data_IF_375930761323
#
_entry.id   IF_375930761323
#
_cell.length_a   1.000
_cell.length_b   1.000
_cell.length_c   1.000
_cell.angle_alpha   90.00
_cell.angle_beta   90.00
_cell.angle_gamma   90.00
#
_symmetry.space_group_name_H-M   'P 1'
#
loop_
_entity.id
_entity.type
_entity.pdbx_description
1 polymer ?
#
# COMPACT_ATOMS: atom_id res chain seq x y z
N UNK A 1 -4.39 -4.13 -0.95
CA UNK A 1 -4.67 -3.14 -0.98
C UNK A 1 -4.17 -2.26 -2.08
N UNK A 2 -4.36 -1.31 -2.37
CA UNK A 2 -3.66 -0.15 -3.46
C UNK A 2 -2.03 0.59 -1.75
N UNK A 3 -1.08 0.76 -2.51
CA UNK A 3 -0.01 1.29 -2.25
C UNK A 3 0.25 2.78 -2.72
N UNK A 4 -0.68 4.10 -2.05
CA UNK A 4 -0.09 4.94 -2.77
C UNK A 4 1.37 5.40 -3.06
N UNK A 5 1.96 6.10 -4.44
CA UNK A 5 3.48 6.36 -4.28
C UNK A 5 3.22 8.08 -3.94
N UNK A 6 4.04 8.57 -2.83
CA UNK A 6 4.18 9.81 -2.67
C UNK A 6 5.60 10.58 -3.37
N UNK A 7 5.73 11.80 -3.50
CA UNK A 7 6.58 12.71 -4.01
C UNK A 7 8.12 12.26 -3.50
N UNK A 8 9.05 12.53 -3.10
CA UNK A 8 10.22 12.53 -2.28
C UNK A 8 10.03 13.95 -1.36
N UNK A 9 10.41 13.82 -0.12
CA UNK A 9 10.51 14.73 0.67
C UNK A 9 11.80 14.36 1.59
N UNK A 10 12.62 14.98 1.80
CA UNK A 10 13.71 14.93 2.94
C UNK A 10 12.70 13.79 4.15
N UNK A 11 14.17 12.87 4.64
CA UNK A 11 13.26 12.61 6.49
C UNK A 11 12.96 13.89 6.97
N UNK A 12 11.93 13.60 8.07
CA UNK A 12 11.79 14.33 8.91
C UNK A 12 11.05 15.85 8.35
N UNK A 13 10.41 15.75 7.26
CA UNK A 13 9.76 17.18 6.78
C UNK A 13 8.49 16.88 7.26
N UNK A 14 7.82 17.65 7.64
CA UNK A 14 6.40 18.20 8.32
C UNK A 14 5.51 17.76 6.91
N UNK A 15 6.13 18.36 6.08
CA UNK A 15 5.26 18.40 4.60
C UNK A 15 5.01 17.31 4.21
N UNK A 16 5.47 16.19 4.71
CA UNK A 16 5.70 14.57 4.33
C UNK A 16 4.61 13.82 5.26
N UNK A 17 4.36 14.30 6.07
CA UNK A 17 3.01 13.78 7.36
C UNK A 17 1.70 14.39 7.11
N UNK A 18 1.41 16.05 6.54
CA UNK A 18 0.30 16.57 5.88
C UNK A 18 -0.27 15.74 4.79
N UNK A 19 0.71 15.23 3.69
CA UNK A 19 0.23 14.12 2.43
C UNK A 19 0.03 13.11 3.10
N UNK A 20 -0.12 12.59 3.95
CA UNK A 20 -0.25 11.00 4.81
C UNK A 20 -1.14 11.28 5.05
N UNK A 21 -1.29 12.24 5.64
CA UNK A 21 -2.97 12.45 6.80
C UNK A 21 -3.87 12.64 5.68
N UNK A 22 -3.39 13.24 4.66
CA UNK A 22 -4.43 13.49 3.96
C UNK A 22 -4.79 12.61 3.03
N UNK A 23 -3.79 11.77 2.50
CA UNK A 23 -4.57 11.01 1.75
C UNK A 23 -5.12 9.44 2.51
N UNK A 24 -4.82 9.23 3.84
CA UNK A 24 -5.71 8.45 4.91
C UNK A 24 -6.77 8.93 4.83
N UNK A 25 -7.27 9.75 4.86
CA UNK A 25 -8.82 10.23 4.98
C UNK A 25 -9.23 10.36 3.92
N UNK A 26 -8.74 10.02 2.87
CA UNK A 26 -9.32 10.63 1.41
C UNK A 26 -9.48 9.03 0.59
N UNK A 27 -8.75 8.17 1.12
CA UNK A 27 -8.75 6.87 1.01
C UNK A 27 -10.36 6.04 2.16
N UNK A 28 -10.34 6.52 3.46
CA UNK A 28 -11.19 6.12 4.27
C UNK A 28 -12.57 6.71 3.72
N UNK A 29 -12.78 8.03 3.61
CA UNK A 29 -14.09 8.74 2.78
C UNK A 29 -14.52 7.75 1.35
N UNK A 30 -13.37 7.23 0.79
CA UNK A 30 -13.84 6.28 -0.74
C UNK A 30 -14.12 4.70 0.01
N UNK A 31 -14.17 4.56 1.16
CA UNK A 31 -14.28 3.38 1.67
C UNK A 31 -13.41 2.24 1.30
N UNK A 32 -11.87 2.87 0.66
CA UNK A 32 -10.91 2.24 0.32
C UNK A 32 -9.74 2.49 1.47
N UNK A 33 -9.91 1.66 2.84
CA UNK A 33 -8.73 2.21 3.75
C UNK A 33 -7.46 1.47 3.26
N UNK A 34 -6.06 2.28 3.04
CA UNK A 34 -4.68 2.00 3.28
C UNK A 34 -3.88 1.46 4.21
N UNK A 35 -3.17 0.70 4.00
CA UNK A 35 -2.17 0.59 5.17
C UNK A 35 -1.01 0.63 4.98
N UNK A 36 -0.49 1.02 3.58
CA UNK A 36 0.74 1.71 3.22
C UNK A 36 0.89 2.50 3.03
N UNK A 37 1.55 3.75 2.27
CA UNK A 37 2.34 4.28 1.58
C UNK A 37 3.52 4.26 1.01
N UNK A 38 4.21 3.93 -0.72
CA UNK A 38 5.56 3.96 -0.34
C UNK A 38 5.94 5.73 -0.77
N UNK A 39 6.94 5.82 -0.30
CA UNK A 39 7.96 7.30 -0.38
C UNK A 39 9.04 7.44 -1.50
N UNK A 40 8.92 8.00 -2.61
CA UNK A 40 9.92 8.06 -3.43
C UNK A 40 11.16 8.05 -2.91
N UNK A 41 12.28 6.96 -3.24
CA UNK A 41 13.52 6.72 -3.04
C UNK A 41 13.60 6.43 -1.30
N UNK A 42 13.13 6.36 -0.47
CA UNK A 42 12.88 6.16 0.67
C UNK A 42 12.13 4.65 1.14
N UNK A 43 10.74 4.13 0.29
CA UNK A 43 10.54 2.98 0.53
C UNK A 43 9.07 3.06 1.35
N UNK A 44 8.83 1.79 1.36
CA UNK A 44 7.42 1.82 2.10
C UNK A 44 7.31 2.21 3.71
N UNK A 45 6.42 3.04 3.75
CA UNK A 45 5.77 3.04 5.35
C UNK A 45 4.39 2.18 5.64
N UNK A 46 4.61 1.25 6.97
CA UNK A 46 3.49 0.96 7.11
C UNK A 46 2.56 0.83 7.88
N UNK A 47 1.62 0.73 8.30
CA UNK A 47 1.07 0.99 9.75
C UNK A 47 -0.25 -0.40 9.82
N UNK A 48 -0.73 -0.54 11.10
CA UNK A 48 -2.04 -1.42 11.52
C UNK A 48 -2.51 -1.36 12.28
N UNK A 49 -3.47 -2.39 13.27
CA UNK A 49 -4.21 -2.04 15.00
C UNK A 49 -2.53 -2.79 15.79
N UNK A 50 -1.46 -3.16 15.58
CA UNK A 50 -0.32 -3.90 15.80
C UNK A 50 0.63 -4.14 15.38
N UNK A 51 2.08 -3.75 16.06
CA UNK A 51 3.47 -4.08 15.00
C UNK A 51 3.29 -5.10 14.59
N UNK A 52 2.72 -6.62 15.31
CA UNK A 52 2.70 -7.37 14.61
C UNK A 52 2.12 -7.50 12.91
N UNK A 53 0.82 -7.43 12.76
CA UNK A 53 0.27 -7.53 11.96
C UNK A 53 1.07 -5.80 10.58
N UNK A 54 1.36 -4.94 11.15
CA UNK A 54 2.35 -4.07 10.70
C UNK A 54 2.93 -4.69 9.94
N UNK A 55 3.84 -5.51 10.76
CA UNK A 55 5.23 -6.07 10.21
C UNK A 55 4.60 -7.12 8.88
N UNK A 56 3.52 -8.13 8.96
CA UNK A 56 3.30 -9.06 8.12
C UNK A 56 2.59 -8.30 6.90
N UNK A 57 1.69 -7.17 7.17
CA UNK A 57 1.52 -6.60 5.80
C UNK A 57 3.19 -6.07 4.84
N UNK A 58 3.93 -5.72 5.88
CA UNK A 58 5.73 -5.00 5.00
C UNK A 58 5.84 -5.79 4.44
N UNK A 59 5.98 -7.14 4.77
CA UNK A 59 6.64 -8.82 4.34
C UNK A 59 5.89 -8.63 3.49
N UNK A 60 4.88 -8.68 3.37
CA UNK A 60 3.59 -9.42 2.03
C UNK A 60 3.83 -8.44 1.19
N UNK A 61 4.34 -6.74 0.92
CA UNK A 61 4.50 -5.67 0.32
C UNK A 61 6.05 -6.23 -0.35
N UNK A 62 6.94 -6.10 0.34
CA UNK A 62 8.11 -6.72 0.12
C UNK A 62 8.19 -7.89 -0.58
N UNK A 63 7.59 -9.01 -0.19
CA UNK A 63 7.59 -10.30 -1.23
C UNK A 63 6.94 -10.15 -2.41
N UNK A 64 5.46 -9.33 -2.58
CA UNK A 64 5.35 -8.99 -3.72
C UNK A 64 6.24 -8.07 -4.70
N UNK A 65 7.20 -7.38 -4.21
CA UNK A 65 8.11 -6.53 -4.70
C UNK A 65 9.35 -7.15 -5.53
N UNK A 66 9.27 -8.27 -4.62
CA UNK A 66 10.49 -8.96 -5.12
C UNK A 66 10.18 -10.07 -6.32
N UNK A 67 8.77 -10.53 -6.38
CA UNK A 67 8.42 -11.07 -7.28
C UNK A 67 7.89 -10.69 -8.57
N UNK A 68 8.01 -9.31 -8.78
CA UNK A 68 7.73 -8.20 -9.44
C UNK A 68 9.21 -8.50 -10.18
N UNK A 69 9.98 -7.51 -9.38
CA UNK A 69 11.36 -7.68 -9.86
C UNK A 69 12.43 -8.79 -10.08
N UNK A 70 11.79 -10.60 -9.74
CA UNK A 70 12.27 -11.39 -10.18
C UNK A 70 11.67 -11.93 -11.44
N UNK A 71 10.59 -11.32 -11.56
CA UNK A 71 9.78 -11.46 -13.14
C UNK A 71 9.83 -10.26 -14.08
N UNK A 72 11.22 -9.58 -13.77
CA UNK A 72 11.54 -8.40 -14.44
C UNK A 72 10.09 -7.21 -15.45
N UNK A 73 9.60 -7.37 -14.41
CA UNK A 73 8.04 -6.36 -14.47
C UNK A 73 7.03 -7.06 -15.25
N UNK A 74 7.40 -8.16 -15.71
CA UNK A 74 6.41 -8.93 -16.60
C UNK A 74 4.91 -10.07 -16.10
N UNK A 75 5.18 -9.95 -14.62
CA UNK A 75 4.09 -10.11 -13.94
C UNK A 75 2.71 -9.17 -14.35
N UNK A 76 1.97 -10.56 -14.94
CA UNK A 76 0.58 -9.33 -14.73
C UNK A 76 0.08 -9.46 -13.80
N UNK A 77 -0.91 -7.98 -13.35
CA UNK A 77 -1.56 -7.61 -12.38
C UNK A 77 -2.67 -8.50 -12.78
N UNK A 78 -3.77 -8.90 -11.54
CA UNK A 78 -4.77 -9.38 -12.01
C UNK A 78 -5.94 -8.45 -12.50
N UNK A 79 -6.53 -8.50 -13.15
CA UNK A 79 -8.12 -7.84 -13.75
C UNK A 79 -9.24 -7.77 -12.68
N UNK A 80 -9.77 -6.89 -13.21
CA UNK A 80 -10.41 -6.32 -12.25
C UNK A 80 -11.96 -7.19 -11.86
N UNK A 81 -12.09 -7.73 -12.55
CA UNK A 81 -12.97 -9.07 -12.27
C UNK A 81 -12.47 -10.27 -11.34
N UNK A 82 -11.04 -10.27 -11.44
CA UNK A 82 -10.46 -11.14 -10.32
C UNK A 82 -9.94 -10.50 -9.02
N UNK A 83 -9.92 -9.35 -9.28
CA UNK A 83 -9.45 -8.45 -7.71
C UNK A 83 -11.00 -8.58 -6.75
N UNK A 84 -12.30 -8.30 -7.84
CA UNK A 84 -13.37 -8.16 -7.61
C UNK A 84 -14.00 -9.68 -7.05
N UNK A 85 -13.67 -10.62 -7.41
CA UNK A 85 -13.89 -12.20 -6.90
C UNK A 85 -13.22 -12.22 -5.59
N UNK A 86 -11.98 -11.90 -5.37
CA UNK A 86 -11.28 -11.63 -3.94
C UNK A 86 -11.92 -10.74 -3.28
N UNK A 87 -12.55 -9.45 -3.53
CA UNK A 87 -13.16 -8.68 -2.22
C UNK A 87 -14.61 -9.40 -1.94
N UNK A 88 -15.15 -9.93 -2.93
CA UNK A 88 -16.17 -10.85 -2.63
C UNK A 88 -16.18 -12.12 -1.70
N UNK A 89 -15.23 -12.93 -1.95
CA UNK A 89 -14.65 -14.04 -0.84
C UNK A 89 -14.11 -13.42 0.23
N UNK A 90 -13.69 -12.86 0.29
CA UNK A 90 -12.74 -12.45 1.89
C UNK A 90 -13.33 -10.91 2.35
N UNK A 91 -14.85 -10.33 1.98
CA UNK A 91 -15.23 -9.49 2.24
C UNK A 91 -14.28 -7.89 2.44
N UNK A 92 -13.36 -7.90 1.55
CA UNK A 92 -12.69 -6.90 1.35
C UNK A 92 -13.36 -5.74 0.76
N UNK A 93 -12.29 -4.34 1.28
CA UNK A 93 -13.31 -3.11 1.09
C UNK A 93 -11.94 -2.68 0.46
N UNK A 94 -10.69 -2.84 -0.15
CA UNK A 94 -9.83 -2.45 -1.00
C UNK A 94 -9.61 -2.21 -2.50
#
# INVERSE_FOLDING_TARGET
GRVPLFPYHRPGDPAAAEWGAQAFEAARDAGKPIRAVMLDRLGPNVWHDSPTAASAVLEELEETARLWLLSEGRAAALSDAQIDELRNAFGASW
#
